data_IF_901145816330
#
_entry.id   IF_901145816330
#
_cell.length_a   1.000
_cell.length_b   1.000
_cell.length_c   1.000
_cell.angle_alpha   90.00
_cell.angle_beta   90.00
_cell.angle_gamma   90.00
#
_symmetry.space_group_name_H-M   'P 1'
#
loop_
_entity.id
_entity.type
_entity.pdbx_description
1 polymer ?
#
# COMPACT_ATOMS: atom_id res chain seq x y z
N UNK A 1 -5.74 -24.55 -3.72
CA UNK A 1 -6.11 -23.61 -2.40
C UNK A 1 -7.54 -23.45 -2.96
N UNK A 2 -8.81 -24.07 -2.12
CA UNK A 2 -9.89 -23.35 -2.64
C UNK A 2 -10.57 -23.01 -4.16
N UNK A 3 -10.49 -24.60 -4.40
CA UNK A 3 -12.19 -24.60 -5.91
C UNK A 3 -13.44 -24.53 -5.43
N UNK A 4 -13.82 -23.25 -4.86
CA UNK A 4 -15.33 -23.07 -4.12
C UNK A 4 -15.86 -21.66 -4.43
N UNK A 5 -14.76 -20.73 -5.64
CA UNK A 5 -15.77 -19.41 -6.14
C UNK A 5 -16.21 -20.06 -7.37
N UNK A 6 -17.45 -19.24 -7.19
CA UNK A 6 -18.58 -19.50 -7.86
C UNK A 6 -17.77 -19.07 -10.04
N UNK A 7 -18.03 -19.81 -10.73
CA UNK A 7 -17.37 -19.76 -12.23
C UNK A 7 -17.55 -18.67 -12.89
N UNK A 8 -18.32 -17.48 -12.28
CA UNK A 8 -18.99 -16.16 -13.00
C UNK A 8 -18.12 -15.38 -12.01
N UNK A 9 -17.78 -15.35 -10.47
CA UNK A 9 -16.85 -14.15 -9.94
C UNK A 9 -15.45 -14.89 -10.99
N UNK A 10 -14.83 -15.67 -10.96
CA UNK A 10 -13.76 -15.63 -11.59
C UNK A 10 -14.10 -15.16 -13.25
N UNK A 11 -14.75 -15.27 -14.42
CA UNK A 11 -14.69 -14.60 -15.56
C UNK A 11 -15.00 -13.59 -14.92
N UNK A 12 -15.90 -12.75 -14.27
CA UNK A 12 -15.62 -11.29 -13.69
C UNK A 12 -14.88 -10.60 -13.69
N UNK A 13 -13.72 -11.23 -12.88
CA UNK A 13 -12.40 -10.47 -11.91
C UNK A 13 -11.69 -11.06 -13.16
N UNK A 14 -11.44 -11.76 -14.21
CA UNK A 14 -10.65 -11.86 -15.56
C UNK A 14 -10.43 -10.67 -16.15
N UNK A 15 -11.60 -10.11 -16.32
CA UNK A 15 -11.87 -8.62 -17.12
C UNK A 15 -10.71 -7.58 -16.58
N UNK A 16 -10.11 -7.17 -17.96
CA UNK A 16 -9.03 -5.97 -17.94
C UNK A 16 -9.79 -4.91 -17.37
N UNK A 17 -11.19 -4.52 -17.24
CA UNK A 17 -11.70 -3.64 -16.87
C UNK A 17 -11.94 -3.17 -15.23
N UNK A 18 -12.00 -4.33 -14.56
CA UNK A 18 -11.88 -4.69 -13.42
C UNK A 18 -10.78 -3.90 -12.57
N UNK A 19 -9.61 -4.40 -12.87
CA UNK A 19 -8.33 -3.52 -11.94
C UNK A 19 -8.14 -1.95 -12.87
N UNK A 20 -8.83 -1.62 -14.02
CA UNK A 20 -8.57 -0.41 -14.53
C UNK A 20 -9.79 0.76 -13.67
N UNK A 21 -10.96 -0.17 -13.76
CA UNK A 21 -12.06 0.71 -12.18
C UNK A 21 -11.50 0.38 -11.46
N UNK A 22 -11.01 -0.17 -10.67
CA UNK A 22 -10.36 0.13 -9.43
C UNK A 22 -9.20 0.93 -9.54
N UNK A 23 -7.95 1.14 -10.38
CA UNK A 23 -7.27 1.96 -10.39
C UNK A 23 -7.61 3.39 -10.22
N UNK A 24 -8.80 3.64 -11.36
CA UNK A 24 -9.83 4.70 -11.31
C UNK A 24 -10.18 4.99 -10.54
N UNK A 25 -10.90 4.18 -9.65
CA UNK A 25 -11.63 4.94 -8.35
C UNK A 25 -10.66 5.70 -7.43
N UNK A 26 -9.44 4.53 -6.99
CA UNK A 26 -8.32 5.40 -6.01
C UNK A 26 -7.96 6.10 -6.39
N UNK A 27 -7.24 6.92 -7.81
CA UNK A 27 -7.11 7.65 -8.39
C UNK A 27 -7.51 8.79 -8.65
N UNK A 28 -8.94 8.59 -8.48
CA UNK A 28 -9.91 10.05 -8.60
C UNK A 28 -10.06 10.27 -7.17
N UNK A 29 -10.11 9.03 -5.98
CA UNK A 29 -10.33 9.59 -4.81
C UNK A 29 -8.85 10.15 -4.67
N UNK A 30 -7.77 9.92 -4.41
CA UNK A 30 -6.40 10.46 -4.01
C UNK A 30 -6.15 11.58 -4.26
N UNK A 31 -7.02 12.51 -5.44
CA UNK A 31 -6.87 13.62 -6.12
C UNK A 31 -7.94 14.76 -5.56
N UNK A 32 -9.58 13.71 -4.89
CA UNK A 32 -10.39 14.63 -4.41
C UNK A 32 -10.51 14.40 -2.96
N UNK A 33 -10.19 13.40 -2.66
CA UNK A 33 -9.40 12.87 -1.27
C UNK A 33 -9.71 13.98 -0.04
N UNK A 34 -9.31 15.57 -0.18
CA UNK A 34 -9.68 16.92 0.44
C UNK A 34 -10.96 17.11 0.88
N UNK A 35 -12.19 16.81 -0.09
CA UNK A 35 -13.46 16.78 0.44
C UNK A 35 -14.25 15.65 0.43
N UNK A 36 -13.53 14.42 0.54
CA UNK A 36 -14.36 13.06 1.22
C UNK A 36 -13.91 12.68 2.30
N UNK A 37 -12.85 13.19 3.21
CA UNK A 37 -12.34 12.87 4.63
C UNK A 37 -13.12 13.18 5.64
N UNK A 38 -14.05 13.86 4.99
CA UNK A 38 -15.54 14.36 6.29
C UNK A 38 -16.42 12.95 6.27
N UNK A 39 -16.24 11.98 5.74
CA UNK A 39 -17.28 11.14 5.68
C UNK A 39 -16.44 9.85 5.57
N UNK A 40 -16.07 9.68 6.74
CA UNK A 40 -15.39 8.51 7.22
C UNK A 40 -15.49 7.14 6.80
N UNK A 41 -16.80 6.63 6.92
CA UNK A 41 -17.13 5.40 6.39
C UNK A 41 -17.60 4.94 4.98
N UNK A 42 -17.68 6.06 4.10
CA UNK A 42 -18.36 5.46 2.33
C UNK A 42 -16.87 5.12 1.88
N UNK A 43 -15.69 6.08 2.03
CA UNK A 43 -14.72 6.10 2.03
C UNK A 43 -13.64 5.02 1.88
N UNK A 44 -14.18 4.16 3.14
CA UNK A 44 -13.09 2.85 3.24
C UNK A 44 -13.86 1.76 2.38
N UNK A 45 -15.36 1.84 2.52
CA UNK A 45 -16.03 1.06 1.86
C UNK A 45 -15.28 0.68 0.56
N UNK A 46 -15.55 1.93 -0.49
CA UNK A 46 -15.39 2.06 -2.37
C UNK A 46 -13.73 1.91 -1.98
N UNK A 47 -12.90 2.13 -1.26
CA UNK A 47 -11.85 1.87 -1.30
C UNK A 47 -11.19 0.52 -1.18
N UNK A 48 -11.86 0.08 0.04
CA UNK A 48 -11.63 -1.60 0.05
C UNK A 48 -12.43 -2.25 -0.98
N UNK A 49 -13.26 -2.46 -1.77
CA UNK A 49 -13.97 -2.81 -2.55
C UNK A 49 -13.20 -3.20 -4.03
N UNK A 50 -12.59 -1.86 -4.19
CA UNK A 50 -11.46 -1.29 -5.03
C UNK A 50 -10.05 -2.20 -5.14
N UNK A 51 -9.66 -1.93 -3.83
CA UNK A 51 -8.42 -3.14 -3.49
C UNK A 51 -8.83 -4.14 -3.42
N UNK A 52 -10.04 -4.67 -3.32
CA UNK A 52 -10.08 -6.52 -3.23
C UNK A 52 -10.14 -7.14 -4.83
N UNK A 53 -11.36 -5.76 -5.42
CA UNK A 53 -10.72 -6.44 -7.02
C UNK A 53 -9.91 -6.18 -7.37
N UNK A 54 -8.83 -5.70 -7.82
CA UNK A 54 -7.48 -5.38 -8.27
C UNK A 54 -6.57 -6.67 -7.55
N UNK A 55 -7.11 -6.85 -6.15
CA UNK A 55 -5.88 -8.10 -5.69
C UNK A 55 -7.03 -10.03 -6.42
N UNK A 56 -7.75 -10.12 -6.51
CA UNK A 56 -8.90 -10.76 -7.45
C UNK A 56 -8.56 -11.11 -8.52
N UNK A 57 -8.10 -9.82 -9.37
CA UNK A 57 -7.85 -9.98 -10.87
C UNK A 57 -6.55 -10.63 -11.02
N UNK A 58 -5.61 -10.23 -9.92
CA UNK A 58 -4.06 -10.14 -10.55
C UNK A 58 -3.75 -11.67 -9.69
N UNK A 59 -4.66 -12.68 -8.82
CA UNK A 59 -4.74 -13.75 -8.63
C UNK A 59 -5.66 -14.57 -10.04
N UNK A 60 -6.71 -14.06 -10.32
CA UNK A 60 -7.22 -14.93 -11.25
C UNK A 60 -5.96 -14.80 -12.65
N UNK A 61 -5.83 -13.67 -12.96
CA UNK A 61 -5.14 -13.65 -14.52
C UNK A 61 -3.86 -13.14 -13.90
N UNK A 62 -2.97 -13.26 -14.17
CA UNK A 62 -1.45 -13.47 -13.51
C UNK A 62 -0.73 -12.73 -14.66
N UNK A 63 -1.67 -13.24 -15.90
CA UNK A 63 -0.54 -13.08 -17.19
C UNK A 63 -0.93 -11.53 -17.77
N UNK A 64 -1.98 -10.49 -16.91
CA UNK A 64 -2.69 -9.48 -17.02
C UNK A 64 -1.20 -8.47 -17.22
N UNK A 65 -1.36 -7.44 -18.04
CA UNK A 65 -0.24 -6.07 -17.72
C UNK A 65 -0.27 -5.46 -15.87
N UNK A 66 -1.83 -5.49 -15.66
CA UNK A 66 -1.67 -4.97 -14.35
C UNK A 66 -1.31 -6.14 -13.49
N UNK A 67 -1.12 -7.17 -13.17
CA UNK A 67 -0.47 -8.68 -12.49
C UNK A 67 1.21 -8.06 -12.49
N UNK A 68 1.32 -8.37 -14.16
CA UNK A 68 3.19 -7.73 -14.42
C UNK A 68 3.84 -6.62 -13.69
N UNK A 69 2.71 -5.31 -14.28
CA UNK A 69 2.93 -4.13 -12.81
C UNK A 69 3.35 -4.53 -11.59
N UNK A 70 2.13 -5.27 -11.20
CA UNK A 70 2.44 -5.47 -9.59
C UNK A 70 3.77 -6.41 -9.33
N UNK A 71 3.77 -7.16 -10.12
CA UNK A 71 5.14 -8.19 -9.68
C UNK A 71 6.15 -7.63 -10.07
N UNK A 72 6.98 -6.30 -10.49
CA UNK A 72 7.91 -5.60 -10.91
C UNK A 72 8.64 -5.94 -9.27
N UNK A 73 10.15 -5.64 -9.94
CA UNK A 73 10.63 -5.72 -8.12
C UNK A 73 10.91 -4.75 -7.41
N UNK A 74 10.35 -3.47 -8.09
CA UNK A 74 10.35 -2.14 -7.45
C UNK A 74 8.97 -1.89 -6.83
N UNK A 75 7.88 -2.83 -7.25
CA UNK A 75 6.76 -2.39 -6.34
C UNK A 75 6.59 -3.57 -5.20
N UNK A 76 7.21 -5.11 -5.35
CA UNK A 76 7.30 -5.90 -4.45
C UNK A 76 8.84 -5.34 -3.39
N UNK A 77 9.52 -4.87 -3.88
CA UNK A 77 10.25 -3.68 -2.89
C UNK A 77 9.56 -3.07 -1.66
N UNK A 78 8.88 -2.25 -2.09
CA UNK A 78 7.73 -0.79 -1.88
C UNK A 78 6.89 -1.90 -1.11
N UNK A 79 6.28 -3.05 -1.66
CA UNK A 79 4.97 -3.73 -0.89
C UNK A 79 5.43 -4.18 0.51
N UNK A 80 7.23 -4.78 0.36
CA UNK A 80 7.56 -5.31 1.52
C UNK A 80 8.52 -4.53 2.14
N UNK A 81 8.32 -3.01 2.12
CA UNK A 81 8.41 -1.88 3.16
C UNK A 81 7.32 -1.71 3.64
N UNK A 82 5.88 -1.76 3.55
CA UNK A 82 4.85 -1.43 4.02
C UNK A 82 4.57 -1.33 5.06
N UNK A 83 4.79 -2.50 6.00
CA UNK A 83 4.93 -2.66 7.58
C UNK A 83 5.75 -1.01 7.93
N UNK A 84 6.75 -1.28 7.80
CA UNK A 84 7.94 -0.35 8.04
C UNK A 84 7.29 0.91 8.24
N UNK A 85 6.77 1.29 7.39
CA UNK A 85 6.39 2.61 6.80
C UNK A 85 4.77 2.57 7.42
N UNK A 86 3.93 1.47 7.60
CA UNK A 86 2.56 2.10 8.31
C UNK A 86 3.10 2.34 10.06
N UNK A 87 4.03 1.41 10.24
CA UNK A 87 4.24 1.70 11.65
C UNK A 87 5.08 3.23 12.02
N UNK A 88 6.11 3.56 11.01
CA UNK A 88 6.80 5.05 11.55
C UNK A 88 6.08 5.93 10.80
N UNK A 89 5.51 6.08 9.69
CA UNK A 89 5.30 7.77 9.15
C UNK A 89 4.33 8.32 10.28
N UNK A 90 3.46 7.60 10.90
CA UNK A 90 2.52 8.66 11.76
C UNK A 90 3.03 9.49 12.99
N UNK A 91 4.25 8.99 13.73
CA UNK A 91 5.15 9.16 14.68
C UNK A 91 6.20 10.25 14.43
N UNK A 92 6.49 9.84 12.80
CA UNK A 92 7.46 11.53 12.58
C UNK A 92 6.99 12.48 11.88
N UNK A 93 5.61 12.21 11.25
CA UNK A 93 5.08 13.12 11.30
C UNK A 93 4.14 14.09 12.12
N UNK A 94 3.90 13.27 13.04
CA UNK A 94 3.84 14.04 14.54
C UNK A 94 4.92 14.89 15.73
N UNK A 95 6.54 14.25 15.21
CA UNK A 95 7.43 14.75 15.86
C UNK A 95 7.89 16.10 14.72
N UNK A 96 7.42 16.18 13.68
CA UNK A 96 7.55 17.37 12.79
C UNK A 96 7.06 18.05 12.39
N UNK A 97 6.24 18.79 13.80
CA UNK A 97 5.01 19.54 13.45
C UNK A 97 5.95 21.15 13.05
N UNK A 98 4.68 21.70 12.50
CA UNK A 98 5.35 23.36 12.02
C UNK A 98 5.51 24.32 13.23
N UNK A 99 4.84 23.30 14.50
CA UNK A 99 4.77 24.54 15.30
C UNK A 99 5.98 24.39 16.61
N UNK A 100 6.82 23.67 16.33
CA UNK A 100 8.13 23.34 16.81
C UNK A 100 9.53 23.41 16.10
N UNK A 101 9.31 24.11 15.19
CA UNK A 101 10.44 24.49 13.66
C UNK A 101 10.17 25.84 13.31
N UNK A 102 10.58 27.08 13.73
CA UNK A 102 10.31 28.58 12.43
C UNK A 102 11.04 27.79 11.67
N UNK A 103 10.88 27.35 10.70
CA UNK A 103 11.58 26.82 9.37
C UNK A 103 10.39 26.92 8.67
N UNK A 104 10.56 26.72 6.69
CA UNK A 104 10.07 26.43 5.52
C UNK A 104 8.97 25.55 6.17
N UNK A 105 7.93 25.46 5.40
CA UNK A 105 7.07 23.92 5.43
C UNK A 105 7.65 23.27 4.57
N UNK A 106 8.17 23.73 3.42
CA UNK A 106 8.68 23.05 2.20
C UNK A 106 9.80 22.17 2.54
N UNK A 107 11.20 22.75 3.40
CA UNK A 107 12.24 21.84 3.93
C UNK A 107 11.74 21.05 5.28
N UNK A 108 10.80 21.47 5.97
CA UNK A 108 10.03 20.43 7.27
C UNK A 108 9.68 19.07 6.19
N UNK A 109 8.47 19.34 5.20
CA UNK A 109 8.23 18.30 4.49
C UNK A 109 9.55 17.50 4.12
N UNK A 110 10.35 17.80 3.44
CA UNK A 110 11.33 17.72 2.61
C UNK A 110 12.20 16.78 3.67
N UNK A 111 12.67 17.83 4.86
CA UNK A 111 13.12 16.56 5.96
C UNK A 111 12.15 15.55 6.53
N UNK A 112 10.90 15.53 6.75
CA UNK A 112 10.19 14.59 7.18
C UNK A 112 10.42 13.21 6.44
N UNK A 113 10.65 13.31 5.11
CA UNK A 113 10.04 12.30 3.90
C UNK A 113 11.71 11.89 3.95
N UNK A 114 12.98 12.34 4.02
CA UNK A 114 14.32 12.03 3.99
C UNK A 114 13.69 11.23 5.37
N UNK A 115 13.76 11.27 6.27
CA UNK A 115 13.55 10.86 7.89
C UNK A 115 13.22 9.41 7.61
N UNK A 116 11.43 9.77 7.28
CA UNK A 116 11.00 8.49 7.55
C UNK A 116 11.21 7.36 5.89
N UNK A 117 12.00 8.02 4.80
CA UNK A 117 12.86 6.91 4.33
C UNK A 117 14.06 6.10 5.35
N UNK A 118 14.78 6.70 5.79
CA UNK A 118 15.83 6.55 6.62
C UNK A 118 15.50 5.57 7.73
N UNK A 119 14.10 5.55 8.94
CA UNK A 119 13.93 5.02 9.83
C UNK A 119 13.23 3.76 9.42
N UNK A 120 12.87 3.65 7.89
CA UNK A 120 11.60 2.71 7.08
C UNK A 120 12.76 1.73 6.85
N UNK A 121 13.92 2.04 6.19
CA UNK A 121 15.09 1.32 5.56
C UNK A 121 15.57 0.54 7.08
N UNK A 122 15.84 1.33 7.85
CA UNK A 122 16.82 0.59 9.16
C UNK A 122 15.77 -0.40 9.99
N UNK A 123 14.47 0.07 9.87
CA UNK A 123 13.62 -1.01 10.57
C UNK A 123 13.86 -1.64 9.91
N UNK A 124 13.44 -2.03 8.25
CA UNK A 124 13.39 -3.03 7.46
C UNK A 124 14.62 -3.84 7.85
N UNK A 125 15.81 -3.30 7.53
CA UNK A 125 17.08 -4.44 7.28
C UNK A 125 17.41 -4.64 8.80
N UNK A 126 16.79 -4.06 9.71
CA UNK A 126 18.32 -4.29 10.97
C UNK A 126 17.14 -5.02 12.05
N UNK A 127 15.77 -4.59 11.73
CA UNK A 127 14.84 -5.74 12.81
C UNK A 127 14.07 -6.74 12.19
N UNK A 128 13.41 -5.93 11.02
CA UNK A 128 12.36 -6.97 9.90
C UNK A 128 12.76 -8.14 9.30
N UNK A 129 14.08 -8.02 8.41
CA UNK A 129 14.78 -8.82 7.54
C UNK A 129 15.58 -9.94 8.70
N UNK A 130 15.84 -9.43 10.06
CA UNK A 130 16.84 -10.71 10.57
C UNK A 130 15.87 -11.51 11.42
N UNK A 131 14.50 -10.40 11.73
CA UNK A 131 13.90 -11.38 11.96
C UNK A 131 12.83 -12.57 11.72
N UNK A 132 12.33 -12.11 10.29
CA UNK A 132 12.19 -13.32 9.70
C UNK A 132 13.02 -14.00 9.26
N UNK A 133 14.34 -14.10 9.23
CA UNK A 133 15.45 -15.77 9.11
C UNK A 133 15.33 -16.16 10.51
N UNK A 134 15.57 -15.45 11.60
CA UNK A 134 14.99 -16.50 13.02
C UNK A 134 13.81 -17.16 12.68
N UNK A 135 12.77 -16.78 12.69
CA UNK A 135 11.22 -17.68 12.21
C UNK A 135 11.26 -19.10 11.95
N UNK A 136 11.88 -18.38 10.08
CA UNK A 136 12.38 -19.81 9.92
C UNK A 136 13.33 -20.76 9.74
N UNK A 137 13.92 -20.87 11.03
CA UNK A 137 14.84 -21.48 11.84
C UNK A 137 14.21 -22.00 13.30
N UNK A 138 13.09 -21.90 13.54
CA UNK A 138 12.51 -22.48 14.68
C UNK A 138 11.47 -23.02 14.34
N UNK A 139 10.90 -23.12 12.86
CA UNK A 139 9.33 -24.04 12.33
C UNK A 139 10.11 -25.63 11.84
N UNK A 140 11.25 -25.67 12.10
CA UNK A 140 11.41 -26.89 11.93
C UNK A 140 12.11 -27.74 13.37
#
# INVERSE_FOLDING_TARGET
>A
LHNGSTPRLERLLARPVVPIAGLAVLGIDLLAGKWTHELTSVYVVYCSIAAAAIIGHIMVAPHSVVSKAAALPAAVWIGKLSYSIYLWHNPIWVYFSTDRFDVSVVLLTLAEWAVTAVVVLVSYYGIEKPFMRFRKRFAH
#
